data_IF_598770564550
#
_entry.id   IF_598770564550
#
_cell.length_a   1.000
_cell.length_b   1.000
_cell.length_c   1.000
_cell.angle_alpha   90.00
_cell.angle_beta   90.00
_cell.angle_gamma   90.00
#
_symmetry.space_group_name_H-M   'P 1'
#
loop_
_entity.id
_entity.type
_entity.pdbx_description
1 polymer ?
#
# COMPACT_ATOMS: atom_id res chain seq x y z
N UNK A 1 -27.12 2.11 27.19
CA UNK A 1 -25.69 1.72 26.95
C UNK A 1 -24.91 2.41 25.56
N UNK A 2 -24.94 3.70 25.39
CA UNK A 2 -23.64 3.97 24.11
C UNK A 2 -22.22 3.87 24.05
N UNK A 3 -21.73 3.75 23.48
CA UNK A 3 -21.02 4.37 22.28
C UNK A 3 -21.12 3.65 20.71
N UNK A 4 -21.53 4.26 20.19
CA UNK A 4 -21.48 4.19 18.36
C UNK A 4 -19.90 5.00 17.88
N UNK A 5 -19.35 4.02 18.26
CA UNK A 5 -17.99 4.35 17.48
C UNK A 5 -17.76 5.50 16.27
N UNK A 6 -17.64 6.29 15.96
CA UNK A 6 -17.70 7.56 14.90
C UNK A 6 -16.67 7.05 14.14
N UNK A 7 -16.64 6.17 12.56
CA UNK A 7 -15.67 6.48 11.55
C UNK A 7 -15.37 7.82 11.23
N UNK A 8 -14.42 8.32 11.51
CA UNK A 8 -13.93 9.44 11.06
C UNK A 8 -12.94 9.44 9.40
N UNK A 9 -14.04 9.67 8.51
CA UNK A 9 -13.76 9.58 7.03
C UNK A 9 -12.23 10.67 7.21
N UNK A 10 -11.03 10.12 6.77
CA UNK A 10 -9.95 10.47 6.08
C UNK A 10 -10.18 10.85 4.56
N UNK A 11 -9.48 11.98 4.24
CA UNK A 11 -9.56 12.68 3.00
C UNK A 11 -8.97 11.98 2.40
N UNK A 12 -8.80 11.24 0.90
CA UNK A 12 -8.14 10.26 0.28
C UNK A 12 -6.56 10.78 -0.32
N UNK A 13 -5.43 10.84 0.09
CA UNK A 13 -3.98 11.19 -0.28
C UNK A 13 -3.71 11.28 -1.73
N UNK A 14 -4.70 10.92 -2.51
CA UNK A 14 -4.22 11.11 -4.16
C UNK A 14 -5.29 11.75 -5.19
N UNK A 15 -5.20 12.61 -5.20
CA UNK A 15 -5.87 13.59 -6.68
C UNK A 15 -5.82 12.81 -7.82
N UNK A 16 -7.14 12.92 -8.11
CA UNK A 16 -7.90 11.77 -9.60
C UNK A 16 -7.68 13.28 -10.60
N UNK A 17 -6.89 13.38 -11.49
CA UNK A 17 -6.92 14.55 -12.30
C UNK A 17 -6.32 14.17 -13.73
N UNK A 18 -7.25 13.48 -14.88
CA UNK A 18 -7.14 13.78 -16.46
C UNK A 18 -7.96 12.28 -17.14
N UNK A 19 -8.93 12.80 -17.50
CA UNK A 19 -9.61 11.54 -18.42
C UNK A 19 -11.30 11.29 -17.99
N UNK A 20 -11.90 12.76 -17.52
CA UNK A 20 -13.23 12.22 -17.90
C UNK A 20 -14.13 11.21 -16.76
N UNK A 21 -13.47 10.57 -15.99
CA UNK A 21 -14.34 9.59 -15.60
C UNK A 21 -14.45 10.10 -14.22
N UNK A 22 -15.81 10.57 -13.87
CA UNK A 22 -16.06 10.63 -12.35
C UNK A 22 -15.68 10.00 -11.49
N UNK A 23 -15.08 10.30 -10.00
CA UNK A 23 -14.42 9.12 -9.14
C UNK A 23 -15.56 8.29 -9.27
N UNK A 24 -15.65 6.76 -8.66
CA UNK A 24 -16.73 5.82 -8.69
C UNK A 24 -17.32 6.37 -7.11
N UNK A 25 -19.16 6.42 -7.25
CA UNK A 25 -19.28 7.38 -6.22
C UNK A 25 -19.42 7.05 -4.68
N UNK A 26 -18.13 7.75 -3.85
CA UNK A 26 -17.70 6.91 -2.62
C UNK A 26 -17.38 5.99 -1.76
N UNK A 27 -16.04 5.34 -3.16
CA UNK A 27 -15.76 4.36 -2.87
C UNK A 27 -15.45 4.29 -1.12
N UNK A 28 -16.74 3.39 -0.55
CA UNK A 28 -16.32 3.38 0.64
C UNK A 28 -15.11 2.63 1.14
N UNK A 29 -14.16 3.22 2.07
CA UNK A 29 -12.58 3.11 2.24
C UNK A 29 -12.88 1.68 3.12
N UNK A 30 -12.50 0.47 2.97
CA UNK A 30 -12.68 -0.56 3.52
C UNK A 30 -11.33 -0.94 3.61
N UNK A 31 -10.93 -1.32 5.27
CA UNK A 31 -9.42 -1.81 5.62
C UNK A 31 -9.41 -2.97 5.95
N UNK A 32 -7.96 -3.30 5.88
CA UNK A 32 -7.95 -5.00 5.76
C UNK A 32 -7.74 -4.99 7.21
N UNK A 33 -7.47 -5.75 8.05
CA UNK A 33 -6.80 -6.60 9.38
C UNK A 33 -5.39 -7.22 8.95
N UNK A 34 -4.46 -7.22 9.36
CA UNK A 34 -3.63 -8.28 9.30
C UNK A 34 -3.88 -9.56 8.83
N UNK A 35 -5.15 -10.55 9.38
CA UNK A 35 -4.93 -11.54 8.58
C UNK A 35 -5.66 -11.39 7.78
N UNK A 36 -6.45 -10.54 7.34
CA UNK A 36 -7.39 -10.75 6.04
C UNK A 36 -6.46 -10.24 4.90
N UNK A 37 -5.55 -9.31 5.07
CA UNK A 37 -4.30 -9.52 4.26
C UNK A 37 -3.49 -10.44 3.88
N UNK A 38 -3.03 -11.46 4.92
CA UNK A 38 -2.09 -12.48 5.07
C UNK A 38 -3.31 -13.42 4.49
N UNK A 39 -4.44 -13.58 3.87
CA UNK A 39 -5.44 -14.51 3.72
C UNK A 39 -5.38 -14.09 2.42
N UNK A 40 -5.55 -12.87 1.50
CA UNK A 40 -5.37 -12.13 0.40
C UNK A 40 -4.36 -12.72 -0.52
N UNK A 41 -2.56 -12.23 0.56
CA UNK A 41 -2.00 -12.67 0.13
C UNK A 41 -1.34 -14.34 -0.69
N UNK A 42 -2.38 -14.98 0.68
CA UNK A 42 -2.52 -16.59 0.39
C UNK A 42 -2.96 -17.11 -0.66
N UNK A 43 -4.18 -16.49 -1.12
CA UNK A 43 -4.79 -16.73 -2.15
C UNK A 43 -4.33 -16.36 -3.80
N UNK A 44 -3.37 -15.28 -3.24
CA UNK A 44 -2.77 -14.92 -4.84
C UNK A 44 -1.46 -15.59 -5.01
N UNK A 45 -0.81 -16.34 -4.60
CA UNK A 45 -0.09 -17.43 -4.26
C UNK A 45 -0.46 -18.65 -4.69
N UNK A 46 -1.35 -19.01 -3.77
CA UNK A 46 -1.78 -20.52 -3.89
C UNK A 46 -2.53 -20.51 -4.90
N UNK A 47 -4.07 -19.73 -4.88
CA UNK A 47 -4.99 -19.93 -6.00
C UNK A 47 -4.60 -19.39 -7.25
N UNK A 48 -3.54 -18.63 -7.24
CA UNK A 48 -3.64 -18.01 -8.60
C UNK A 48 -2.51 -17.87 -9.07
N UNK A 49 -1.25 -18.25 -8.34
CA UNK A 49 -0.08 -18.90 -9.10
C UNK A 49 0.97 -17.78 -8.27
N UNK A 50 0.85 -16.24 -8.06
CA UNK A 50 1.52 -15.33 -8.13
C UNK A 50 2.44 -15.76 -7.22
N UNK A 51 3.70 -15.73 -7.86
CA UNK A 51 5.16 -16.04 -6.80
C UNK A 51 4.93 -14.56 -5.67
N UNK A 52 5.24 -15.17 -4.47
CA UNK A 52 5.33 -14.00 -2.93
C UNK A 52 6.23 -12.64 -3.47
N UNK A 53 7.45 -12.74 -4.23
CA UNK A 53 8.15 -12.13 -4.65
C UNK A 53 7.85 -10.90 -5.45
N UNK A 54 6.83 -11.63 -6.33
CA UNK A 54 6.19 -10.46 -7.11
C UNK A 54 5.22 -9.71 -6.69
N UNK A 55 4.52 -10.06 -5.78
CA UNK A 55 3.65 -9.19 -4.77
C UNK A 55 4.86 -7.90 -4.31
N UNK A 56 5.53 -8.38 -3.07
CA UNK A 56 6.22 -7.99 -2.81
C UNK A 56 7.14 -6.85 -3.42
N UNK A 57 7.42 -7.19 -4.84
CA UNK A 57 7.80 -6.22 -5.64
C UNK A 57 6.65 -4.72 -6.09
N UNK A 58 5.61 -5.46 -6.49
CA UNK A 58 4.73 -4.60 -6.26
C UNK A 58 4.35 -3.43 -5.55
N UNK A 59 4.50 -3.84 -4.09
CA UNK A 59 4.28 -3.64 -2.84
C UNK A 59 5.35 -2.47 -2.67
N UNK A 60 6.97 -2.69 -2.97
CA UNK A 60 8.06 -1.63 -2.91
C UNK A 60 7.93 -0.83 -3.73
N UNK A 61 7.70 -1.32 -5.15
CA UNK A 61 7.66 0.11 -6.08
C UNK A 61 6.34 1.17 -6.03
N UNK A 62 5.34 0.87 -5.56
CA UNK A 62 4.21 1.50 -5.16
C UNK A 62 4.65 2.38 -4.17
N UNK A 63 5.20 1.50 -3.15
CA UNK A 63 5.91 2.82 -2.06
C UNK A 63 7.22 3.93 -2.59
N UNK A 64 8.10 3.06 -3.83
CA UNK A 64 9.18 3.96 -4.37
C UNK A 64 8.22 5.13 -5.21
N UNK A 65 7.31 4.95 -5.55
CA UNK A 65 6.64 5.71 -6.46
C UNK A 65 5.93 6.86 -5.96
N UNK A 66 5.58 6.63 -4.68
CA UNK A 66 4.80 7.40 -3.64
C UNK A 66 5.67 8.88 -2.92
N UNK A 67 7.00 7.90 -2.54
CA UNK A 67 8.25 8.66 -2.17
C UNK A 67 8.69 9.42 -2.98
N UNK A 68 8.92 8.99 -4.23
CA UNK A 68 9.66 10.05 -5.01
C UNK A 68 8.59 11.39 -5.41
N UNK A 69 7.52 11.58 -5.17
CA UNK A 69 6.59 12.54 -5.08
C UNK A 69 6.79 13.35 -3.77
N UNK A 70 7.50 13.07 -3.30
CA UNK A 70 7.77 13.67 -1.68
C UNK A 70 9.48 14.45 -2.23
N UNK A 71 10.03 14.12 -3.40
CA UNK A 71 11.57 14.45 -3.76
C UNK A 71 12.44 14.06 -2.84
N UNK A 72 12.49 12.80 -2.58
CA UNK A 72 13.71 12.26 -1.50
C UNK A 72 14.72 12.58 -2.01
N UNK A 73 15.32 12.72 -3.04
CA UNK A 73 16.90 12.99 -3.94
C UNK A 73 17.54 14.39 -2.99
N UNK A 74 16.41 15.53 -2.63
CA UNK A 74 17.02 16.32 -2.28
C UNK A 74 17.58 16.29 -0.87
N UNK A 75 17.28 14.97 -0.44
CA UNK A 75 18.46 14.55 1.08
C UNK A 75 18.55 13.45 1.28
N UNK A 76 19.61 13.09 2.00
CA UNK A 76 19.52 11.36 2.54
C UNK A 76 18.32 10.73 2.90
N UNK A 77 18.05 10.08 2.19
CA UNK A 77 16.86 9.14 2.85
C UNK A 77 17.22 7.74 3.41
N UNK A 78 16.62 7.47 4.54
CA UNK A 78 17.30 6.28 5.34
C UNK A 78 16.01 5.47 5.49
N UNK A 79 16.24 3.98 5.10
CA UNK A 79 14.83 2.89 4.65
C UNK A 79 15.54 1.73 6.27
N UNK A 80 14.88 1.65 6.52
CA UNK A 80 14.83 1.20 8.33
C UNK A 80 14.16 -0.80 7.86
N UNK A 81 14.93 -1.90 7.63
CA UNK A 81 14.08 -2.68 7.36
C UNK A 81 14.52 -3.62 8.27
N UNK A 82 13.33 -4.34 8.97
CA UNK A 82 12.78 -5.34 9.87
C UNK A 82 13.01 -6.90 9.26
N UNK A 83 12.95 -7.90 10.35
CA UNK A 83 13.74 -9.72 9.65
C UNK A 83 12.71 -9.81 8.70
N UNK A 84 11.38 -9.34 8.72
CA UNK A 84 9.82 -10.00 8.09
C UNK A 84 10.08 -9.73 6.34
N UNK A 85 8.62 -9.64 6.12
CA UNK A 85 8.45 -9.27 4.81
C UNK A 85 8.26 -7.74 4.24
N UNK A 86 8.20 -6.96 5.28
CA UNK A 86 8.25 -5.75 5.19
C UNK A 86 9.97 -5.09 5.36
N UNK A 87 10.36 -6.51 5.41
CA UNK A 87 12.16 -5.51 5.47
C UNK A 87 12.33 -6.01 4.16
N UNK A 88 11.65 -6.97 3.46
CA UNK A 88 11.72 -7.14 1.83
C UNK A 88 11.18 -6.10 1.23
N UNK A 89 10.43 -5.73 1.34
CA UNK A 89 9.92 -4.69 0.93
C UNK A 89 10.91 -3.33 0.68
N UNK A 90 11.47 -3.14 2.07
CA UNK A 90 12.08 -1.90 2.00
C UNK A 90 13.44 -2.22 1.19
N UNK A 91 13.91 -3.26 1.18
CA UNK A 91 15.26 -3.46 0.15
C UNK A 91 14.80 -3.07 -1.17
N UNK A 92 13.69 -3.57 -1.85
CA UNK A 92 12.79 -3.20 -3.10
C UNK A 92 12.39 -1.89 -3.17
N UNK A 93 11.99 -1.05 -2.23
CA UNK A 93 12.23 0.61 -2.17
C UNK A 93 13.37 1.10 -2.15
N UNK A 94 14.49 0.45 -1.43
CA UNK A 94 15.96 1.08 -1.97
C UNK A 94 16.15 1.66 -3.11
N UNK A 95 15.96 0.14 -3.65
CA UNK A 95 16.62 0.11 -5.50
C UNK A 95 15.70 0.60 -6.44
N UNK A 96 14.67 1.30 -6.31
CA UNK A 96 13.58 2.02 -6.38
C UNK A 96 14.06 3.64 -6.81
#
# INVERSE_FOLDING_TARGET
>A
MGVAGSRAAGAPLVSWRAGGVSPPSAMSTFWLSRDEVRELDRRAIEGFGVPGVVLMENAGRGCAELLMRLNPERRPTVILCGPGNNGGDGFVIARH
#
